data_IF_484018206558
#
_entry.id   IF_484018206558
#
_cell.length_a   1.000
_cell.length_b   1.000
_cell.length_c   1.000
_cell.angle_alpha   90.00
_cell.angle_beta   90.00
_cell.angle_gamma   90.00
#
_symmetry.space_group_name_H-M   'P 1'
#
loop_
_entity.id
_entity.type
_entity.pdbx_description
1 polymer ?
#
# COMPACT_ATOMS: atom_id res chain seq x y z
N UNK A 1 3.30 61.50 20.35
CA UNK A 1 3.18 60.45 20.45
C UNK A 1 2.26 59.69 19.19
N UNK A 2 2.86 58.49 18.86
CA UNK A 2 1.85 57.74 18.08
C UNK A 2 2.77 56.49 17.13
N UNK A 3 3.45 55.57 17.94
CA UNK A 3 4.05 54.58 17.54
C UNK A 3 4.42 53.33 18.08
N UNK A 4 3.32 53.17 18.56
CA UNK A 4 2.91 52.16 19.33
C UNK A 4 1.95 51.11 19.00
N UNK A 5 1.17 50.98 17.56
CA UNK A 5 0.12 50.13 17.63
C UNK A 5 0.46 49.43 16.56
N UNK A 6 1.93 49.28 15.86
CA UNK A 6 1.78 47.91 14.98
C UNK A 6 3.00 47.22 15.25
N UNK A 7 2.80 46.81 17.06
CA UNK A 7 3.53 45.70 17.52
C UNK A 7 3.15 44.08 17.42
N UNK A 8 1.38 44.62 17.82
CA UNK A 8 0.37 43.65 18.08
C UNK A 8 0.19 42.38 17.39
N UNK A 9 0.04 43.59 15.64
CA UNK A 9 -0.72 42.24 14.32
C UNK A 9 0.86 41.49 13.63
N UNK A 10 1.92 41.66 14.51
CA UNK A 10 3.00 40.92 14.01
C UNK A 10 2.58 39.33 14.94
N UNK A 11 2.38 39.55 16.01
CA UNK A 11 2.50 38.37 17.00
C UNK A 11 1.04 37.45 16.94
N UNK A 12 0.23 37.86 16.01
CA UNK A 12 -0.70 36.60 15.60
C UNK A 12 -0.69 36.30 14.54
N UNK A 13 0.11 36.25 13.78
CA UNK A 13 0.51 35.84 12.76
C UNK A 13 1.79 34.33 12.76
N UNK A 14 2.36 34.34 14.13
CA UNK A 14 3.32 33.18 14.42
C UNK A 14 2.51 32.37 15.25
N UNK A 15 1.62 32.63 15.79
CA UNK A 15 0.95 31.53 16.45
C UNK A 15 -0.66 30.43 15.21
N UNK A 16 -0.35 31.13 14.17
CA UNK A 16 -1.12 30.54 12.73
C UNK A 16 -0.25 29.15 11.99
N UNK A 17 1.03 29.64 12.99
CA UNK A 17 2.27 28.64 12.03
C UNK A 17 2.18 27.22 12.94
N UNK A 18 1.36 26.81 13.66
CA UNK A 18 1.25 25.25 13.97
C UNK A 18 0.53 24.68 12.85
N UNK A 19 1.47 24.13 12.26
CA UNK A 19 1.49 23.07 11.25
C UNK A 19 0.87 22.08 11.94
N UNK A 20 -0.42 21.38 11.74
CA UNK A 20 -0.99 20.24 12.43
C UNK A 20 -0.39 19.37 11.55
N UNK A 21 0.47 18.57 12.38
CA UNK A 21 0.98 17.41 11.95
C UNK A 21 0.44 16.33 12.41
N UNK A 22 -0.69 16.60 11.00
CA UNK A 22 -1.57 15.41 11.13
C UNK A 22 -0.80 14.04 11.13
N UNK A 23 -0.83 13.47 12.23
CA UNK A 23 -0.76 11.96 12.06
C UNK A 23 -1.30 11.31 10.92
N UNK A 24 -0.82 10.67 10.21
CA UNK A 24 -1.46 9.39 9.17
C UNK A 24 -1.81 8.47 9.98
N UNK A 25 -3.39 8.40 9.85
CA UNK A 25 -3.83 7.48 10.69
C UNK A 25 -4.15 6.07 9.22
N UNK A 26 -4.42 4.90 9.85
CA UNK A 26 -4.19 3.67 8.86
C UNK A 26 -3.34 3.45 8.69
N UNK A 27 -3.45 2.60 7.73
CA UNK A 27 -2.09 1.53 6.94
C UNK A 27 -1.96 1.55 5.54
N UNK A 28 -0.79 1.41 4.89
CA UNK A 28 -1.10 1.49 3.01
C UNK A 28 0.33 0.19 2.86
N UNK A 29 0.23 0.03 1.51
CA UNK A 29 1.36 -1.00 0.89
C UNK A 29 2.18 0.24 0.53
N UNK A 30 3.40 -0.45 0.41
CA UNK A 30 4.63 0.49 0.52
C UNK A 30 5.98 -0.75 -0.15
N UNK A 31 6.69 -0.05 -0.95
CA UNK A 31 8.48 -0.87 -0.94
C UNK A 31 7.59 -2.18 -1.87
N UNK A 32 6.78 -1.66 -2.73
CA UNK A 32 6.61 -2.26 -4.42
C UNK A 32 7.83 -2.81 -5.09
N UNK A 33 8.20 -4.03 -4.98
CA UNK A 33 9.48 -3.98 -6.56
C UNK A 33 9.47 -5.24 -6.39
N UNK A 34 10.17 -5.77 -7.62
CA UNK A 34 10.64 -6.82 -8.26
C UNK A 34 11.34 -7.44 -6.93
N UNK A 35 11.45 -9.05 -6.96
CA UNK A 35 11.52 -9.85 -6.11
C UNK A 35 13.38 -10.39 -6.77
N UNK A 36 14.30 -10.75 -6.06
CA UNK A 36 15.09 -11.41 -6.93
C UNK A 36 14.96 -13.09 -7.10
N UNK A 37 14.10 -14.00 -6.35
CA UNK A 37 13.19 -14.29 -6.60
C UNK A 37 11.88 -13.82 -8.24
N UNK A 38 11.18 -14.95 -8.56
CA UNK A 38 10.12 -14.82 -9.38
C UNK A 38 9.05 -14.32 -8.93
N UNK A 39 8.95 -13.03 -8.80
CA UNK A 39 7.79 -12.24 -8.23
C UNK A 39 8.08 -10.97 -7.96
N UNK A 40 7.20 -10.78 -7.05
CA UNK A 40 7.17 -9.20 -6.55
C UNK A 40 7.23 -8.97 -4.82
N UNK A 41 8.02 -8.10 -4.26
CA UNK A 41 8.11 -8.11 -2.74
C UNK A 41 7.21 -6.44 -2.42
N UNK A 42 6.11 -6.79 -1.07
CA UNK A 42 5.58 -5.39 -1.00
C UNK A 42 6.14 -5.85 0.27
N UNK A 43 5.21 -4.39 0.75
CA UNK A 43 5.72 -4.05 2.79
C UNK A 43 4.06 -3.46 3.08
N UNK A 44 3.21 -4.23 3.86
CA UNK A 44 2.59 -2.89 4.47
C UNK A 44 2.93 -2.09 5.67
N UNK A 45 3.00 -0.72 5.32
CA UNK A 45 3.56 0.25 6.85
C UNK A 45 1.88 0.58 7.28
N UNK A 46 2.09 0.43 8.64
CA UNK A 46 1.31 0.36 9.56
C UNK A 46 1.32 1.96 10.41
N UNK A 47 0.42 2.75 10.29
CA UNK A 47 0.76 3.80 11.12
C UNK A 47 -0.04 3.78 12.20
N UNK A 48 -0.78 5.06 12.56
CA UNK A 48 -1.68 5.16 13.92
C UNK A 48 -3.42 3.96 13.68
N UNK A 49 -3.81 3.37 14.37
CA UNK A 49 -4.68 2.36 14.18
C UNK A 49 -5.46 2.78 15.59
N UNK A 50 -6.57 2.74 15.25
CA UNK A 50 -7.61 2.87 16.50
C UNK A 50 -8.42 1.71 16.90
N UNK A 51 -7.16 0.30 16.91
CA UNK A 51 -7.44 -0.82 17.07
C UNK A 51 -5.93 -1.17 18.10
N UNK A 52 -6.34 -2.24 19.12
CA UNK A 52 -5.18 -2.07 19.74
C UNK A 52 -3.89 -3.43 19.01
N UNK A 53 -3.21 -3.36 19.11
CA UNK A 53 -1.69 -4.32 18.51
C UNK A 53 -2.62 -5.56 19.22
N UNK A 54 -2.55 -5.86 20.06
CA UNK A 54 -2.82 -7.13 21.05
C UNK A 54 -3.64 -8.08 20.17
N UNK A 55 -4.88 -7.23 19.67
CA UNK A 55 -6.43 -7.56 19.03
C UNK A 55 -6.29 -7.72 17.63
N UNK A 56 -4.89 -7.34 16.86
CA UNK A 56 -4.52 -7.70 15.69
C UNK A 56 -4.04 -9.32 15.78
N UNK A 57 -4.84 -9.66 15.16
CA UNK A 57 -4.64 -11.33 14.41
C UNK A 57 -3.90 -11.60 12.96
N UNK A 58 -3.98 -10.78 12.07
CA UNK A 58 -2.61 -10.71 11.41
C UNK A 58 -3.14 -9.53 10.20
N UNK A 59 -2.10 -9.13 9.18
CA UNK A 59 -1.81 -8.35 8.17
C UNK A 59 -2.34 -9.49 6.56
N UNK A 60 -2.87 -8.94 6.04
CA UNK A 60 -3.12 -9.26 4.45
C UNK A 60 -3.03 -8.63 3.68
N UNK A 61 -2.96 -8.61 2.34
CA UNK A 61 -3.26 -8.18 0.87
C UNK A 61 -4.42 -8.94 -0.15
N UNK A 62 -5.35 -8.25 -0.26
CA UNK A 62 -6.37 -8.65 -1.14
C UNK A 62 -6.07 -8.32 -2.86
N UNK A 63 -6.08 -9.38 -4.03
CA UNK A 63 -5.41 -9.19 -4.62
C UNK A 63 -6.27 -9.58 -5.99
N UNK A 64 -5.97 -8.82 -7.58
CA UNK A 64 -7.50 -8.74 -8.38
C UNK A 64 -6.73 -8.68 -9.59
N UNK A 65 -6.56 -9.63 -10.20
CA UNK A 65 -5.62 -9.50 -11.22
C UNK A 65 -6.18 -8.89 -12.73
N UNK A 66 -6.31 -7.73 -12.00
CA UNK A 66 -7.03 -6.35 -13.48
C UNK A 66 -6.83 -4.78 -12.62
N UNK A 67 -6.55 -4.00 -13.58
CA UNK A 67 -6.98 -2.81 -13.50
C UNK A 67 -8.16 -2.52 -12.54
N UNK A 68 -7.99 -2.10 -11.05
CA UNK A 68 -9.63 -1.60 -10.66
C UNK A 68 -9.34 0.15 -10.19
N UNK A 69 -10.47 0.45 -10.75
CA UNK A 69 -10.83 1.88 -10.28
C UNK A 69 -11.17 2.49 -9.52
N UNK A 70 -11.97 1.98 -8.64
CA UNK A 70 -12.95 2.11 -7.24
C UNK A 70 -12.13 1.04 -6.45
N UNK A 71 -11.99 1.79 -4.97
CA UNK A 71 -11.52 0.69 -3.70
C UNK A 71 -12.57 0.04 -3.63
N UNK A 72 -13.90 0.16 -3.93
CA UNK A 72 -14.93 -0.46 -3.05
C UNK A 72 -14.82 -1.92 -3.72
N UNK A 73 -14.68 -2.35 -5.01
CA UNK A 73 -14.44 -3.34 -5.87
C UNK A 73 -12.88 -4.16 -5.42
N UNK A 74 -12.17 -3.67 -4.05
CA UNK A 74 -10.98 -4.48 -3.79
C UNK A 74 -11.26 -4.70 -2.29
N UNK A 75 -12.12 -6.11 -2.19
CA UNK A 75 -12.67 -6.43 -1.18
C UNK A 75 -12.44 -8.11 -1.49
N UNK A 76 -12.79 -8.92 -0.22
CA UNK A 76 -12.66 -10.40 0.07
C UNK A 76 -13.92 -10.52 -1.04
N UNK A 77 -14.46 -10.23 -1.42
CA UNK A 77 -15.85 -11.14 -2.31
C UNK A 77 -15.77 -10.89 -3.50
N UNK A 78 -14.76 -10.35 -3.99
CA UNK A 78 -14.48 -9.27 -5.83
C UNK A 78 -12.88 -10.06 -5.70
N UNK A 79 -12.12 -10.49 -4.24
CA UNK A 79 -10.38 -11.14 -5.20
C UNK A 79 -10.62 -12.18 -6.05
N UNK A 80 -9.06 -11.78 -6.38
CA UNK A 80 -8.87 -13.35 -6.95
C UNK A 80 -8.31 -14.31 -6.00
N UNK A 81 -7.43 -13.29 -4.93
CA UNK A 81 -6.29 -14.15 -4.12
C UNK A 81 -6.10 -13.52 -3.61
N UNK A 82 -6.09 -13.74 -2.14
CA UNK A 82 -5.33 -12.83 -1.32
C UNK A 82 -4.02 -13.25 -0.39
N UNK A 83 -3.02 -12.51 0.00
CA UNK A 83 -2.06 -12.98 1.26
C UNK A 83 -2.46 -12.85 2.57
N UNK A 84 -2.04 -13.58 3.48
CA UNK A 84 -2.07 -13.52 4.53
C UNK A 84 -0.77 -13.16 5.54
N UNK A 85 -0.14 -12.55 6.57
CA UNK A 85 0.74 -12.89 7.54
C UNK A 85 1.11 -12.04 8.59
N UNK A 86 1.51 -13.16 9.98
CA UNK A 86 1.76 -11.49 11.26
C UNK A 86 2.73 -10.73 10.72
N UNK A 87 3.57 -11.23 9.79
CA UNK A 87 4.29 -10.04 9.15
C UNK A 87 3.62 -9.15 8.28
N UNK A 88 4.78 -7.68 8.03
CA UNK A 88 4.55 -7.10 7.63
C UNK A 88 5.06 -7.06 5.86
N UNK A 89 5.66 -8.07 5.58
CA UNK A 89 6.32 -8.46 4.54
C UNK A 89 5.59 -10.00 3.64
N UNK A 90 5.69 -8.98 2.59
CA UNK A 90 5.01 -10.02 1.55
C UNK A 90 5.46 -10.65 0.31
N UNK A 91 5.23 -11.50 -0.25
CA UNK A 91 5.79 -12.04 -1.48
C UNK A 91 5.22 -12.50 -2.34
N UNK A 92 4.81 -11.92 -3.37
CA UNK A 92 3.58 -12.48 -4.49
C UNK A 92 4.57 -13.06 -6.05
N UNK A 93 4.42 -14.96 -5.83
CA UNK A 93 4.31 -15.00 -7.14
C UNK A 93 3.65 -15.00 -8.13
N UNK A 94 4.82 -14.63 -8.93
CA UNK A 94 3.45 -14.38 -11.09
C UNK A 94 4.00 -15.51 -11.50
N UNK A 95 2.88 -16.28 -12.21
CA UNK A 95 2.98 -16.88 -13.46
C UNK A 95 3.52 -16.13 -14.80
N UNK A 96 4.33 -16.68 -15.69
CA UNK A 96 4.53 -16.24 -16.53
C UNK A 96 3.84 -15.72 -17.76
N UNK A 97 2.26 -16.01 -17.50
CA UNK A 97 1.28 -16.06 -18.38
C UNK A 97 1.16 -14.76 -18.03
N UNK A 98 1.04 -14.04 -16.86
CA UNK A 98 0.67 -12.85 -16.07
C UNK A 98 1.53 -11.45 -16.44
N UNK A 99 2.72 -12.03 -16.71
CA UNK A 99 3.88 -10.85 -16.74
C UNK A 99 3.46 -9.48 -17.55
N UNK A 100 2.26 -9.38 -18.27
CA UNK A 100 1.70 -8.13 -18.64
C UNK A 100 0.37 -7.78 -17.91
N UNK A 101 -0.07 -8.80 -16.92
CA UNK A 101 -1.20 -8.54 -16.44
C UNK A 101 -1.53 -7.15 -15.26
N UNK A 102 -1.95 -6.46 -15.66
CA UNK A 102 -2.12 -5.41 -14.21
C UNK A 102 -3.10 -6.16 -12.93
N UNK A 103 -1.95 -5.44 -11.98
CA UNK A 103 -2.25 -6.28 -10.72
C UNK A 103 -3.32 -5.28 -9.58
N UNK A 104 -4.18 -5.24 -8.84
CA UNK A 104 -5.15 -4.09 -7.51
C UNK A 104 -4.10 -5.35 -6.70
N UNK A 105 -3.59 -4.09 -5.48
CA UNK A 105 -3.75 -4.33 -4.06
C UNK A 105 -4.39 -3.76 -3.15
N UNK A 106 -5.09 -4.73 -1.91
CA UNK A 106 -5.35 -3.01 -1.19
C UNK A 106 -5.01 -4.00 0.02
N UNK A 107 -4.10 -3.29 0.95
CA UNK A 107 -4.26 -4.25 2.65
C UNK A 107 -5.26 -3.95 3.26
N UNK A 108 -5.02 -5.42 3.89
CA UNK A 108 -6.25 -5.03 5.22
C UNK A 108 -5.79 -5.41 6.55
N UNK A 109 -6.72 -5.71 7.35
CA UNK A 109 -6.07 -6.10 9.18
C UNK A 109 -7.15 -6.66 9.59
N UNK A 110 -6.41 -8.08 9.75
CA UNK A 110 -8.01 -8.59 10.55
C UNK A 110 -7.51 -9.03 12.27
N UNK A 111 -8.72 -8.69 12.49
CA UNK A 111 -8.43 -8.33 14.50
C UNK A 111 -9.77 -8.74 14.97
N UNK A 112 -10.12 -8.94 16.20
CA UNK A 112 -10.84 -9.19 17.28
C UNK A 112 -11.73 -7.83 17.88
N UNK A 113 -12.50 -7.92 17.33
CA UNK A 113 -13.74 -6.70 18.18
C UNK A 113 -14.44 -7.52 19.09
N UNK A 114 -14.13 -7.35 20.44
CA UNK A 114 -14.74 -8.66 21.18
C UNK A 114 -14.68 -10.03 21.08
N UNK A 115 -14.89 -10.72 20.63
CA UNK A 115 -15.29 -12.05 20.27
C UNK A 115 -15.54 -12.05 18.80
N UNK A 116 -15.90 -11.05 17.87
CA UNK A 116 -16.07 -11.21 16.73
C UNK A 116 -14.84 -10.74 15.68
N UNK A 117 -13.80 -11.39 14.94
CA UNK A 117 -13.43 -11.10 14.04
C UNK A 117 -13.85 -10.10 12.95
N UNK A 118 -13.46 -9.53 12.52
CA UNK A 118 -13.46 -8.45 11.88
C UNK A 118 -12.19 -7.92 10.84
N UNK A 119 -12.65 -7.61 9.37
CA UNK A 119 -11.49 -6.88 8.79
C UNK A 119 -11.45 -5.41 8.52
N UNK A 120 -10.74 -4.39 8.60
CA UNK A 120 -10.03 -2.93 8.60
C UNK A 120 -9.42 -3.00 7.16
N UNK A 121 -10.41 -2.47 6.15
CA UNK A 121 -9.29 -2.39 4.85
C UNK A 121 -8.77 -1.18 4.93
N UNK A 122 -7.59 -1.17 4.05
CA UNK A 122 -6.57 0.44 3.87
C UNK A 122 -7.41 1.35 2.89
N UNK A 123 -7.25 2.62 3.52
CA UNK A 123 -8.15 3.39 2.46
C UNK A 123 -7.77 3.96 1.57
N UNK A 124 -5.99 3.41 0.70
CA UNK A 124 -5.65 3.34 -0.50
C UNK A 124 -5.40 1.73 -0.94
N UNK A 125 -5.26 1.87 -1.90
CA UNK A 125 -4.91 0.50 -2.67
C UNK A 125 -3.08 1.03 -3.69
N UNK A 126 -2.92 -0.28 -4.46
CA UNK A 126 -1.84 0.24 -5.23
C UNK A 126 -2.35 -0.80 -6.41
N UNK A 127 -1.35 -0.12 -7.49
CA UNK A 127 -1.45 -0.66 -8.86
C UNK A 127 -0.32 -1.24 -9.20
N UNK A 128 0.11 -2.35 -9.72
CA UNK A 128 1.37 -2.83 -10.27
C UNK A 128 1.16 -3.52 -11.60
N UNK A 129 2.24 -3.15 -12.78
CA UNK A 129 2.56 -4.39 -13.44
C UNK A 129 3.67 -4.63 -13.35
N UNK A 130 3.85 -5.83 -13.38
CA UNK A 130 5.32 -6.97 -13.33
C UNK A 130 6.02 -7.15 -14.08
N UNK A 131 5.64 -6.42 -16.01
CA UNK A 131 6.78 -6.00 -16.84
C UNK A 131 7.24 -4.17 -16.54
N UNK A 132 6.34 -3.60 -16.56
CA UNK A 132 6.42 -1.95 -16.30
C UNK A 132 7.47 -2.18 -15.03
N UNK A 133 7.26 -2.81 -13.86
CA UNK A 133 8.41 -2.98 -13.04
C UNK A 133 9.75 -3.46 -13.30
N UNK A 134 9.70 -4.36 -14.75
CA UNK A 134 11.09 -5.37 -14.62
C UNK A 134 11.45 -4.11 -15.40
N UNK A 135 10.90 -3.29 -16.41
CA UNK A 135 11.97 -1.98 -16.98
C UNK A 135 12.67 -1.29 -16.53
N UNK A 136 12.53 -0.90 -15.03
CA UNK A 136 13.08 -0.61 -13.82
C UNK A 136 14.16 -0.89 -13.52
N UNK A 137 14.23 -2.25 -13.26
CA UNK A 137 15.35 -2.86 -12.60
C UNK A 137 16.23 -3.74 -13.65
N UNK A 138 17.57 -4.22 -13.36
CA UNK A 138 18.38 -4.51 -14.14
C UNK A 138 18.81 -5.96 -13.66
N UNK A 139 17.62 -6.78 -12.44
CA UNK A 139 18.24 -8.45 -12.34
C UNK A 139 17.97 -9.42 -13.12
N UNK A 140 18.40 -10.45 -12.86
CA UNK A 140 17.88 -11.61 -13.85
C UNK A 140 16.70 -12.24 -14.08
N UNK A 141 15.68 -11.84 -13.46
CA UNK A 141 14.66 -11.77 -12.97
C UNK A 141 14.15 -10.67 -14.11
N UNK A 142 14.24 -9.67 -13.96
CA UNK A 142 13.50 -8.58 -14.26
C UNK A 142 13.69 -8.87 -16.28
N UNK A 143 15.19 -9.07 -16.37
CA UNK A 143 15.81 -9.33 -17.75
C UNK A 143 14.59 -10.52 -18.57
N UNK A 144 14.38 -11.87 -17.69
CA UNK A 144 13.50 -12.85 -17.91
C UNK A 144 12.15 -12.27 -18.25
N UNK A 145 12.23 -11.08 -17.79
CA UNK A 145 10.22 -10.66 -17.85
C UNK A 145 10.61 -10.27 -18.48
N UNK A 146 11.27 -9.22 -18.86
CA UNK A 146 11.04 -8.07 -20.39
C UNK A 146 11.29 -8.83 -22.09
N UNK A 147 12.41 -10.10 -21.72
CA UNK A 147 12.42 -10.56 -22.84
C UNK A 147 10.95 -11.80 -23.31
N UNK A 148 10.61 -12.24 -22.79
CA UNK A 148 9.86 -13.05 -22.58
C UNK A 148 8.13 -12.00 -22.94
N UNK A 149 8.01 -11.11 -22.54
CA UNK A 149 7.50 -10.08 -22.87
C UNK A 149 7.00 -9.57 -24.15
N UNK A 150 8.55 -9.29 -24.75
CA UNK A 150 8.84 -8.50 -26.30
C UNK A 150 8.87 -9.25 -27.08
N UNK A 151 9.20 -11.33 -26.94
CA UNK A 151 9.72 -11.96 -27.76
C UNK A 151 8.23 -12.55 -28.22
N UNK A 152 7.03 -12.14 -27.15
CA UNK A 152 6.34 -12.97 -27.45
C UNK A 152 5.10 -12.28 -28.37
N UNK A 153 5.25 -11.03 -28.85
CA UNK A 153 5.28 -9.59 -29.50
C UNK A 153 5.36 -9.71 -31.75
#
# INVERSE_FOLDING_TARGET
>A
MRKSILLIFALLFVLAGCQLFSEKKGFEITNLSLSQEEGVTFQIKVHKLEISENDIISYGVVIVKEKVNEIEDLTFDKKDSFLESENLSFFLQIDEENYQTDYSLRAYVKYLDGEEEKYLYSESFEVFNLYSLAKESNNDFAKKVVRIVEEKK
#
